data_IF_811125090166
#
_entry.id   IF_811125090166
#
_cell.length_a   1.000
_cell.length_b   1.000
_cell.length_c   1.000
_cell.angle_alpha   90.00
_cell.angle_beta   90.00
_cell.angle_gamma   90.00
#
_symmetry.space_group_name_H-M   'P 1'
#
loop_
_entity.id
_entity.type
_entity.pdbx_description
1 polymer ?
#
# COMPACT_ATOMS: atom_id res chain seq x y z
N UNK A 1 21.61 30.08 17.45
CA UNK A 1 22.81 29.76 16.94
C UNK A 1 22.90 28.94 17.98
N UNK A 2 23.53 27.29 17.51
CA UNK A 2 24.24 26.26 18.26
C UNK A 2 25.38 26.44 19.09
N UNK A 3 25.39 26.52 20.53
CA UNK A 3 26.27 27.03 21.52
C UNK A 3 26.57 25.44 22.30
N UNK A 4 26.16 24.53 22.25
CA UNK A 4 26.88 23.38 22.61
C UNK A 4 26.32 21.93 21.78
N UNK A 5 26.61 20.89 21.62
CA UNK A 5 26.12 19.70 21.03
C UNK A 5 27.15 18.72 22.17
N UNK A 6 25.89 17.47 22.75
CA UNK A 6 26.52 16.90 23.89
C UNK A 6 26.00 15.50 23.04
N UNK A 7 27.13 14.45 22.61
CA UNK A 7 26.62 13.01 22.08
C UNK A 7 27.19 12.07 23.15
N UNK A 8 26.58 11.23 23.28
CA UNK A 8 26.93 10.11 24.00
C UNK A 8 26.19 9.02 23.68
N UNK A 9 26.22 7.37 23.36
CA UNK A 9 25.93 6.46 23.36
C UNK A 9 24.93 6.11 21.98
N UNK A 10 25.50 6.32 20.97
CA UNK A 10 25.38 6.77 19.51
C UNK A 10 26.11 5.90 18.64
N UNK A 11 25.93 5.04 18.10
CA UNK A 11 26.84 5.24 16.85
C UNK A 11 28.37 4.71 17.66
N UNK A 12 29.52 5.45 17.17
CA UNK A 12 30.86 5.01 17.74
C UNK A 12 31.46 6.28 18.94
N UNK A 13 30.02 6.82 19.40
CA UNK A 13 30.15 7.28 20.72
C UNK A 13 29.97 6.94 21.66
N UNK A 14 30.62 6.13 22.67
CA UNK A 14 30.54 5.72 24.29
C UNK A 14 29.44 6.33 24.70
N UNK A 15 29.85 5.81 26.13
CA UNK A 15 28.64 6.06 27.23
C UNK A 15 29.12 7.24 27.77
N UNK A 16 30.00 7.90 27.76
CA UNK A 16 31.03 9.20 28.30
C UNK A 16 30.45 10.15 26.96
N UNK A 17 29.55 11.39 27.58
CA UNK A 17 29.34 12.94 26.86
C UNK A 17 30.50 12.99 26.69
N UNK A 18 31.13 13.19 25.00
CA UNK A 18 31.56 14.21 24.06
C UNK A 18 30.73 15.25 23.77
N UNK A 19 31.83 16.17 23.91
CA UNK A 19 30.94 17.88 24.14
C UNK A 19 31.68 18.52 22.87
N UNK A 20 30.86 18.77 21.93
CA UNK A 20 31.49 20.11 21.06
C UNK A 20 30.75 21.41 21.23
N UNK A 21 31.90 22.10 21.93
CA UNK A 21 31.55 23.32 22.14
C UNK A 21 32.24 24.67 21.73
N UNK A 22 32.30 25.69 22.49
CA UNK A 22 32.93 26.93 21.30
C UNK A 22 32.71 27.38 19.83
N UNK A 23 31.18 26.88 19.81
CA UNK A 23 31.13 26.94 17.98
C UNK A 23 31.16 28.35 17.72
N UNK A 24 31.39 28.56 16.46
CA UNK A 24 31.77 29.70 15.72
C UNK A 24 30.77 29.79 14.49
N UNK A 25 30.67 30.83 13.68
CA UNK A 25 29.04 30.44 12.66
C UNK A 25 29.99 29.68 11.30
N UNK A 26 31.12 29.40 11.38
CA UNK A 26 31.46 28.50 10.53
C UNK A 26 31.96 27.27 10.87
N UNK A 27 32.25 26.12 11.32
CA UNK A 27 32.84 24.76 11.89
C UNK A 27 33.31 23.69 10.92
N UNK A 28 34.39 23.53 10.74
CA UNK A 28 34.99 22.22 10.39
C UNK A 28 35.38 21.06 11.39
N UNK A 29 34.64 20.21 10.92
CA UNK A 29 34.60 18.81 11.35
C UNK A 29 35.69 17.90 10.74
N UNK A 30 36.54 17.12 11.20
CA UNK A 30 37.40 16.32 10.21
C UNK A 30 37.99 15.06 11.31
N UNK A 31 38.08 13.88 10.53
CA UNK A 31 38.57 12.90 11.23
C UNK A 31 38.22 11.70 9.96
N UNK A 32 38.60 10.16 10.61
CA UNK A 32 38.60 9.47 10.19
C UNK A 32 37.54 8.75 9.44
N UNK A 33 36.88 7.54 8.44
CA UNK A 33 36.05 7.14 8.04
C UNK A 33 35.36 6.40 9.64
N UNK A 34 34.24 6.60 9.89
CA UNK A 34 34.20 5.85 11.31
C UNK A 34 33.90 6.66 12.45
N UNK A 35 34.50 7.82 12.58
CA UNK A 35 35.05 8.76 13.05
C UNK A 35 33.92 9.73 14.42
N UNK A 36 32.60 8.77 13.38
CA UNK A 36 31.14 9.86 14.47
C UNK A 36 30.75 11.22 13.62
N UNK A 37 31.26 11.51 12.46
CA UNK A 37 30.80 12.85 11.88
C UNK A 37 29.67 12.73 11.50
N UNK A 38 28.63 11.59 10.41
CA UNK A 38 27.77 11.88 9.84
C UNK A 38 26.89 11.73 11.12
N UNK A 39 27.56 10.98 12.35
CA UNK A 39 26.48 10.72 13.65
C UNK A 39 26.03 12.45 14.37
N UNK A 40 27.01 13.35 14.24
CA UNK A 40 26.85 14.49 14.91
C UNK A 40 25.60 15.30 13.83
N UNK A 41 25.84 15.01 12.86
CA UNK A 41 24.88 15.54 11.12
C UNK A 41 23.64 14.95 11.86
N UNK A 42 22.86 13.89 12.05
CA UNK A 42 21.80 13.07 12.23
C UNK A 42 21.69 13.62 13.76
N UNK A 43 22.26 14.08 14.80
CA UNK A 43 22.11 14.52 16.29
C UNK A 43 21.51 15.57 15.95
N UNK A 44 22.00 16.59 15.17
CA UNK A 44 21.41 18.19 14.69
C UNK A 44 19.85 17.91 14.16
N UNK A 45 20.17 16.44 13.14
CA UNK A 45 18.65 16.86 12.30
C UNK A 45 17.68 16.47 13.21
N UNK A 46 17.79 15.30 14.20
CA UNK A 46 16.62 15.01 14.77
C UNK A 46 16.92 14.61 15.84
N UNK A 47 17.04 15.36 16.65
CA UNK A 47 17.29 15.25 18.34
C UNK A 47 16.52 14.80 19.37
N UNK A 48 15.51 14.35 19.03
CA UNK A 48 13.99 13.48 19.60
C UNK A 48 14.86 11.50 19.03
N UNK A 49 15.48 11.68 18.62
CA UNK A 49 15.95 10.32 18.37
C UNK A 49 16.80 9.85 18.97
N UNK A 50 17.34 10.73 19.50
CA UNK A 50 18.82 10.13 20.43
C UNK A 50 18.10 11.06 21.36
N UNK A 51 18.24 10.39 22.29
CA UNK A 51 17.90 10.84 23.99
C UNK A 51 18.74 11.15 24.99
N UNK A 52 19.82 10.33 24.53
CA UNK A 52 21.37 10.68 24.85
C UNK A 52 22.10 11.82 24.88
N UNK A 53 21.45 12.50 23.46
CA UNK A 53 22.43 13.83 22.93
C UNK A 53 21.52 14.63 23.23
N UNK A 54 22.20 15.94 23.33
CA UNK A 54 21.51 17.34 23.47
C UNK A 54 22.26 18.60 22.51
N UNK A 55 21.18 19.19 21.88
CA UNK A 55 21.71 20.31 20.96
C UNK A 55 21.25 21.72 21.67
N UNK A 56 21.80 22.56 22.50
CA UNK A 56 22.06 23.70 23.06
C UNK A 56 21.84 24.94 22.29
N UNK A 57 21.01 25.34 21.91
CA UNK A 57 20.62 26.95 21.29
C UNK A 57 21.09 28.12 22.39
N UNK A 58 21.72 29.14 21.81
CA UNK A 58 21.50 30.81 22.26
C UNK A 58 20.39 31.00 22.98
N UNK A 59 20.35 31.06 23.71
CA UNK A 59 19.15 32.15 24.17
C UNK A 59 17.93 30.75 24.22
N UNK A 60 18.04 29.78 24.54
CA UNK A 60 17.20 28.93 24.55
C UNK A 60 16.40 28.59 23.55
N UNK A 61 16.51 29.69 22.10
CA UNK A 61 15.78 29.52 20.78
C UNK A 61 15.45 28.70 20.28
N UNK A 62 15.42 27.26 19.60
CA UNK A 62 15.49 26.47 18.58
C UNK A 62 15.47 27.10 17.24
N UNK A 63 16.39 27.28 15.99
CA UNK A 63 16.00 27.65 14.91
C UNK A 63 15.92 26.48 13.59
N UNK A 64 15.42 27.00 12.20
CA UNK A 64 15.08 25.96 11.65
C UNK A 64 16.38 25.24 11.30
N UNK A 65 16.66 23.97 11.10
CA UNK A 65 17.70 22.87 10.99
C UNK A 65 17.35 22.83 9.64
N UNK A 66 18.90 22.93 8.70
CA UNK A 66 18.83 22.95 7.65
C UNK A 66 20.23 21.44 7.36
N UNK A 67 19.87 20.27 7.14
CA UNK A 67 20.55 19.45 7.72
C UNK A 67 21.04 18.63 6.43
N UNK A 68 22.18 19.02 5.36
CA UNK A 68 22.47 18.24 4.36
C UNK A 68 22.95 17.21 4.60
N UNK A 69 23.00 15.73 4.42
CA UNK A 69 23.81 14.68 4.83
C UNK A 69 23.30 13.92 3.55
N UNK A 70 23.81 12.03 3.70
CA UNK A 70 23.37 11.39 3.20
C UNK A 70 22.08 10.71 3.48
N UNK A 71 21.29 10.78 4.25
CA UNK A 71 20.20 10.41 4.82
C UNK A 71 18.85 11.54 4.24
N UNK A 72 19.37 12.97 3.86
CA UNK A 72 18.47 13.86 3.38
C UNK A 72 18.72 13.45 1.77
N UNK A 73 19.44 13.27 1.69
CA UNK A 73 19.97 12.75 -0.45
C UNK A 73 19.35 11.50 -0.16
N UNK A 74 19.17 10.31 0.45
CA UNK A 74 18.68 9.77 0.31
C UNK A 74 17.08 9.31 0.45
N UNK A 75 16.40 10.33 1.62
CA UNK A 75 15.15 10.69 1.65
C UNK A 75 14.54 11.51 0.42
N UNK A 76 15.03 12.26 -0.08
CA UNK A 76 14.45 13.33 -0.83
C UNK A 76 14.91 13.34 -2.82
N UNK A 77 16.09 12.24 -2.76
CA UNK A 77 16.84 11.82 -3.97
C UNK A 77 17.03 10.54 -4.31
N UNK A 78 15.63 9.67 -4.70
CA UNK A 78 15.45 8.36 -4.85
C UNK A 78 15.37 8.33 -6.60
N UNK A 79 16.49 7.68 -7.10
CA UNK A 79 16.25 7.08 -8.30
C UNK A 79 14.60 6.19 -8.41
N UNK A 80 13.62 6.73 -9.18
CA UNK A 80 12.87 5.65 -9.83
C UNK A 80 12.88 4.99 -10.34
N UNK A 81 13.02 3.53 -10.19
CA UNK A 81 13.73 2.53 -10.93
C UNK A 81 13.17 2.47 -12.79
N UNK A 82 11.95 3.13 -13.23
CA UNK A 82 11.67 3.49 -13.71
C UNK A 82 11.92 4.41 -14.99
N UNK A 83 12.30 5.20 -14.13
CA UNK A 83 13.39 6.30 -14.80
C UNK A 83 14.65 6.94 -14.52
N UNK A 84 15.36 5.93 -15.41
CA UNK A 84 16.70 6.57 -14.90
C UNK A 84 17.19 7.82 -15.16
N UNK A 85 17.83 8.88 -14.33
CA UNK A 85 18.19 9.95 -15.00
C UNK A 85 17.64 11.02 -14.43
N UNK A 86 15.80 10.68 -14.24
CA UNK A 86 15.09 11.67 -13.03
C UNK A 86 15.27 12.22 -11.79
N UNK A 87 15.79 12.84 -11.26
CA UNK A 87 15.69 13.29 -10.02
C UNK A 87 14.23 14.10 -9.77
N UNK A 88 13.64 13.14 -8.50
CA UNK A 88 12.74 14.29 -8.01
C UNK A 88 12.55 14.84 -6.75
N UNK A 89 12.58 15.86 -6.40
CA UNK A 89 12.87 16.66 -5.40
C UNK A 89 12.10 16.87 -4.30
N UNK A 90 12.13 16.10 -2.99
CA UNK A 90 11.45 16.37 -1.91
C UNK A 90 10.57 15.36 -1.83
N UNK A 91 10.64 14.86 -0.24
CA UNK A 91 9.68 13.51 -0.06
C UNK A 91 8.35 13.20 0.05
N UNK A 92 7.45 14.77 -0.28
CA UNK A 92 5.91 14.62 -0.38
C UNK A 92 5.90 14.14 -1.71
N UNK A 93 6.52 14.42 -2.78
CA UNK A 93 6.36 13.90 -4.38
C UNK A 93 6.56 12.59 -4.71
N UNK A 94 7.68 11.91 -3.77
CA UNK A 94 7.92 10.46 -3.44
C UNK A 94 6.95 9.68 -2.71
N UNK A 95 6.32 10.13 -1.76
CA UNK A 95 4.99 9.92 -1.11
C UNK A 95 4.17 9.46 -1.64
N UNK A 96 3.57 10.92 -2.15
CA UNK A 96 2.70 10.96 -3.19
C UNK A 96 2.43 9.93 -4.38
N UNK A 97 3.81 9.94 -5.06
CA UNK A 97 3.74 9.38 -6.36
C UNK A 97 3.94 7.73 -6.09
N UNK A 98 4.35 7.18 -4.64
CA UNK A 98 3.99 5.87 -4.10
C UNK A 98 3.07 5.80 -4.26
N UNK A 99 2.30 6.35 -3.74
CA UNK A 99 0.36 6.23 -3.04
C UNK A 99 -0.44 6.18 -4.62
N UNK A 100 -0.26 6.82 -5.98
CA UNK A 100 -0.19 6.56 -6.81
C UNK A 100 0.22 4.99 -8.05
N UNK A 101 0.81 4.99 -7.45
CA UNK A 101 1.55 3.22 -7.73
C UNK A 101 0.48 2.20 -7.44
N UNK A 102 0.36 2.47 -6.15
CA UNK A 102 -0.15 1.76 -5.39
C UNK A 102 -1.72 1.64 -5.37
N UNK A 103 -2.14 2.67 -5.84
CA UNK A 103 -3.46 2.88 -6.29
C UNK A 103 -3.81 2.60 -7.61
N UNK A 104 -3.11 2.62 -8.56
CA UNK A 104 -3.25 1.90 -9.88
C UNK A 104 -2.81 0.24 -10.05
N UNK A 105 -2.39 0.18 -9.65
CA UNK A 105 -1.97 -1.40 -9.13
C UNK A 105 -3.29 -2.38 -8.35
N UNK A 106 -4.07 -1.26 -7.30
CA UNK A 106 -4.89 -1.85 -6.75
C UNK A 106 -6.08 -1.93 -7.70
N UNK A 107 -6.33 -0.80 -8.93
CA UNK A 107 -7.21 -0.55 -9.75
C UNK A 107 -7.44 -1.65 -10.71
N UNK A 108 -6.04 -2.13 -11.24
CA UNK A 108 -5.69 -3.17 -12.43
C UNK A 108 -6.41 -4.15 -11.79
N UNK A 109 -5.92 -4.71 -10.80
CA UNK A 109 -6.63 -6.21 -9.91
C UNK A 109 -8.07 -6.02 -9.75
N UNK A 110 -8.71 -5.20 -9.71
CA UNK A 110 -10.37 -4.60 -9.74
C UNK A 110 -10.48 -5.02 -10.95
N UNK A 111 -9.93 -4.10 -12.08
CA UNK A 111 -10.24 -4.49 -13.19
C UNK A 111 -10.63 -6.09 -13.42
N UNK A 112 -9.24 -6.72 -13.15
CA UNK A 112 -9.51 -7.96 -13.69
C UNK A 112 -10.11 -8.90 -13.02
N UNK A 113 -10.39 -8.91 -11.20
CA UNK A 113 -11.50 -9.35 -10.56
C UNK A 113 -12.39 -9.40 -11.18
N UNK A 114 -13.23 -8.30 -11.93
CA UNK A 114 -14.56 -7.64 -12.61
C UNK A 114 -14.59 -8.25 -13.67
N UNK A 115 -13.36 -8.08 -14.82
CA UNK A 115 -13.82 -9.00 -15.45
C UNK A 115 -13.66 -10.84 -15.56
N UNK A 116 -12.72 -11.08 -14.67
CA UNK A 116 -13.18 -13.15 -13.99
C UNK A 116 -14.67 -13.07 -13.78
N UNK A 117 -15.25 -12.29 -12.55
CA UNK A 117 -16.42 -12.50 -12.25
C UNK A 117 -17.61 -12.52 -13.21
N UNK A 118 -17.46 -11.45 -14.33
CA UNK A 118 -18.52 -11.51 -15.86
C UNK A 118 -18.06 -12.38 -16.32
N UNK A 119 -17.06 -13.01 -16.71
CA UNK A 119 -16.76 -14.53 -16.86
C UNK A 119 -17.26 -15.89 -16.72
N UNK A 120 -17.47 -15.47 -15.39
CA UNK A 120 -18.10 -16.69 -14.41
C UNK A 120 -19.52 -16.75 -14.21
N UNK A 121 -20.26 -15.59 -14.71
CA UNK A 121 -21.57 -15.49 -14.49
C UNK A 121 -22.09 -15.23 -15.93
N UNK A 122 -21.37 -15.02 -16.84
CA UNK A 122 -22.03 -14.81 -18.24
C UNK A 122 -21.65 -15.89 -19.45
N UNK A 123 -20.20 -16.46 -18.83
CA UNK A 123 -18.97 -17.14 -20.11
C UNK A 123 -18.83 -16.33 -21.03
N UNK A 124 -17.70 -16.86 -21.77
CA UNK A 124 -17.34 -16.06 -23.00
C UNK A 124 -17.95 -15.20 -23.99
N UNK A 125 -18.59 -16.29 -24.11
CA UNK A 125 -20.05 -15.45 -25.05
C UNK A 125 -21.35 -15.65 -24.71
N UNK A 126 -21.73 -14.52 -23.86
CA UNK A 126 -22.72 -13.89 -22.84
C UNK A 126 -24.32 -15.55 -22.81
N UNK A 127 -23.71 -16.03 -23.62
CA UNK A 127 -24.61 -17.41 -22.87
C UNK A 127 -24.47 -18.45 -22.72
N UNK A 128 -23.15 -18.58 -21.70
CA UNK A 128 -22.56 -19.33 -21.00
C UNK A 128 -22.29 -19.13 -19.40
N UNK A 129 -21.89 -19.77 -18.47
CA UNK A 129 -21.46 -19.73 -16.95
C UNK A 129 -22.77 -19.75 -16.52
N UNK A 130 -22.78 -19.43 -15.03
CA UNK A 130 -23.53 -19.79 -14.38
C UNK A 130 -25.02 -19.43 -15.23
N UNK A 131 -25.48 -18.33 -15.30
CA UNK A 131 -26.64 -18.27 -15.97
C UNK A 131 -27.11 -19.25 -17.06
N UNK A 132 -26.14 -19.32 -18.53
CA UNK A 132 -26.12 -20.40 -19.44
C UNK A 132 -26.68 -22.05 -18.41
N UNK A 133 -25.78 -22.42 -17.48
CA UNK A 133 -26.47 -23.30 -16.31
C UNK A 133 -27.74 -23.57 -15.46
N UNK A 134 -28.21 -22.30 -15.31
CA UNK A 134 -29.59 -21.88 -14.71
C UNK A 134 -30.42 -22.34 -15.94
N UNK A 135 -30.42 -21.83 -17.24
CA UNK A 135 -31.27 -21.69 -18.07
C UNK A 135 -31.49 -23.25 -18.13
N UNK A 136 -30.68 -24.23 -18.67
CA UNK A 136 -30.00 -25.62 -18.76
C UNK A 136 -31.17 -26.48 -18.16
N UNK A 137 -30.93 -25.96 -16.62
CA UNK A 137 -31.26 -26.38 -15.61
C UNK A 137 -32.89 -26.53 -15.59
N UNK A 138 -33.08 -24.97 -15.42
CA UNK A 138 -35.32 -24.81 -15.63
C UNK A 138 -35.63 -25.43 -16.44
N UNK A 139 -35.17 -25.66 -17.83
CA UNK A 139 -35.77 -26.69 -18.88
C UNK A 139 -35.61 -28.03 -19.03
N UNK A 140 -34.40 -28.10 -18.34
CA UNK A 140 -34.90 -29.88 -17.90
C UNK A 140 -35.70 -30.50 -17.19
N UNK A 141 -35.99 -29.29 -15.93
CA UNK A 141 -36.50 -29.22 -15.04
C UNK A 141 -38.19 -29.05 -15.46
N UNK A 142 -38.40 -28.69 -16.63
CA UNK A 142 -39.40 -28.50 -17.18
C UNK A 142 -40.20 -29.55 -18.03
N UNK A 143 -38.96 -30.20 -18.72
CA UNK A 143 -39.69 -31.44 -19.93
C UNK A 143 -39.26 -32.54 -18.60
N UNK A 144 -39.11 -32.55 -17.30
CA UNK A 144 -39.06 -33.34 -16.34
C UNK A 144 -40.85 -33.71 -16.22
N UNK A 145 -41.03 -31.95 -15.71
CA UNK A 145 -42.60 -31.99 -14.91
C UNK A 145 -43.32 -32.41 -16.61
N UNK A 146 -43.11 -31.88 -17.83
CA UNK A 146 -44.02 -32.29 -19.05
C UNK A 146 -44.22 -33.90 -19.17
N UNK A 147 -43.22 -34.58 -19.01
CA UNK A 147 -43.11 -35.59 -19.16
C UNK A 147 -43.97 -37.14 -18.13
N UNK A 148 -43.78 -36.13 -16.67
CA UNK A 148 -44.67 -36.97 -15.83
C UNK A 148 -46.54 -36.18 -16.13
N UNK A 149 -46.70 -35.04 -16.24
CA UNK A 149 -48.15 -34.66 -16.90
C UNK A 149 -48.46 -35.68 -17.46
N UNK A 150 -47.72 -36.13 -18.73
CA UNK A 150 -48.45 -36.45 -20.08
C UNK A 150 -48.52 -37.98 -19.59
N UNK A 151 -47.46 -38.67 -18.62
CA UNK A 151 -48.07 -39.76 -18.32
C UNK A 151 -48.95 -40.42 -17.27
N UNK A 152 -49.88 -38.90 -16.76
CA UNK A 152 -50.67 -39.18 -15.58
C UNK A 152 -52.09 -38.85 -16.29
N UNK A 153 -52.08 -37.83 -17.53
CA UNK A 153 -53.45 -37.14 -18.29
C UNK A 153 -54.06 -38.59 -18.73
N UNK A 154 -53.83 -39.53 -18.93
CA UNK A 154 -54.57 -40.93 -18.93
C UNK A 154 -55.48 -41.75 -18.47
N UNK A 155 -54.92 -41.06 -16.80
CA UNK A 155 -55.47 -41.25 -15.67
C UNK A 155 -57.18 -40.78 -15.13
N UNK A 156 -57.37 -39.33 -16.07
CA UNK A 156 -57.86 -38.54 -15.53
C UNK A 156 -59.30 -38.51 -16.28
N UNK A 157 -59.51 -39.68 -16.97
CA UNK A 157 -60.72 -39.47 -18.30
C UNK A 157 -61.34 -41.25 -17.39
N UNK A 158 -61.22 -40.99 -16.22
CA UNK A 158 -62.23 -42.61 -15.58
C UNK A 158 -63.33 -41.69 -14.88
N UNK A 159 -63.29 -40.41 -14.39
CA UNK A 159 -63.89 -39.94 -13.58
C UNK A 159 -65.34 -39.27 -14.18
N UNK A 160 -65.61 -39.19 -15.65
CA UNK A 160 -66.64 -38.86 -16.67
C UNK A 160 -67.55 -40.11 -17.16
N UNK A 161 -67.57 -40.67 -17.37
CA UNK A 161 -67.99 -41.76 -18.42
C UNK A 161 -69.22 -43.05 -17.50
N UNK A 162 -69.38 -42.75 -16.11
CA UNK A 162 -70.02 -43.11 -15.21
C UNK A 162 -71.48 -42.62 -14.96
N UNK A 163 -71.28 -42.09 -15.74
CA UNK A 163 -73.27 -41.74 -15.46
C UNK A 163 -73.47 -41.09 -16.39
N UNK A 164 -74.37 -42.37 -17.38
CA UNK A 164 -75.63 -42.48 -18.42
C UNK A 164 -75.94 -43.95 -18.87
N UNK A 165 -76.78 -44.85 -17.99
CA UNK A 165 -77.45 -45.33 -19.17
C UNK A 165 -78.55 -46.72 -18.22
N UNK A 166 -79.38 -46.39 -17.78
CA UNK A 166 -80.61 -47.68 -17.82
C UNK A 166 -80.66 -48.52 -17.03
#
# INVERSE_FOLDING_TARGET
MIELIEISGVASYGDISENLNELSRFNFIYGSNGSGKTTISRVIAEEMAFPTCKVTWKGGTKLQMMVYNRDFVEKNFNQSAELKGIFTLGQQDIETRNKITAVKQELDNLVAEIDRLYMTLQGQNGTGGKKGELMALEESFKEKCWVQKKKHDGKLTWFNESGHSS
#
